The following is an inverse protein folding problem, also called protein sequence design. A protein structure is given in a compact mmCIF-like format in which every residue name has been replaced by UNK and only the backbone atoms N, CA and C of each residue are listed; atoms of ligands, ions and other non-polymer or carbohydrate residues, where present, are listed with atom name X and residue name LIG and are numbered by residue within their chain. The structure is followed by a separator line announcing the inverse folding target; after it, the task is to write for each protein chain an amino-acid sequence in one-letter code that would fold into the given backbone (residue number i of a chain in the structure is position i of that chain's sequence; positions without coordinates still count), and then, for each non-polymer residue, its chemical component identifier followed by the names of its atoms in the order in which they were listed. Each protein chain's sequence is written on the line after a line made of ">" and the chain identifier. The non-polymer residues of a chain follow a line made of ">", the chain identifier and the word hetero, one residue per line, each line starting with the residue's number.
data_IF_971905179686
#
_entry.id   IF_971905179686
#
_cell.length_a   1.000
_cell.length_b   1.000
_cell.length_c   1.000
_cell.angle_alpha   90.00
_cell.angle_beta   90.00
_cell.angle_gamma   90.00
#
_symmetry.space_group_name_H-M   'P 1'
#
loop_
_entity.id
_entity.type
_entity.pdbx_description
1 polymer ?
#
# COMPACT_ATOMS: atom_id res chain seq x y z
N UNK A 1 5.61 24.87 3.63
CA UNK A 1 5.24 24.52 1.80
C UNK A 1 5.57 24.99 1.12
N UNK A 2 5.34 26.42 1.00
CA UNK A 2 5.30 27.80 -0.25
C UNK A 2 6.78 27.45 -0.89
N UNK A 3 7.65 27.46 0.13
CA UNK A 3 9.24 27.98 -0.16
C UNK A 3 9.82 26.36 -0.64
N UNK A 4 9.21 25.25 -0.11
CA UNK A 4 9.84 24.07 -0.66
C UNK A 4 9.29 23.98 -2.02
N UNK A 5 7.84 24.02 -1.88
CA UNK A 5 7.36 24.00 -3.55
C UNK A 5 8.53 24.97 -4.68
N UNK A 6 8.16 26.02 -4.21
CA UNK A 6 9.25 27.19 -5.18
C UNK A 6 10.96 26.48 -5.45
N UNK A 7 11.39 26.22 -4.17
CA UNK A 7 12.52 25.49 -4.38
C UNK A 7 12.59 24.06 -5.63
N UNK A 8 11.54 23.58 -5.65
CA UNK A 8 11.42 22.10 -6.26
C UNK A 8 11.19 22.54 -7.72
N UNK A 9 10.55 23.49 -8.42
CA UNK A 9 10.38 24.28 -9.24
C UNK A 9 11.22 24.73 -9.86
N UNK A 10 12.44 25.52 -9.22
CA UNK A 10 13.91 25.67 -9.49
C UNK A 10 14.78 24.93 -9.66
N UNK A 11 14.50 23.49 -9.65
CA UNK A 11 15.03 22.39 -9.98
C UNK A 11 16.06 22.36 -8.90
N UNK A 12 15.81 22.64 -7.57
CA UNK A 12 16.15 21.81 -6.70
C UNK A 12 16.08 19.96 -6.39
N UNK A 13 17.38 19.39 -5.83
CA UNK A 13 17.74 18.10 -6.41
C UNK A 13 16.77 17.47 -4.84
N UNK A 14 15.20 16.66 -4.99
CA UNK A 14 14.65 16.12 -3.68
C UNK A 14 15.35 15.25 -3.46
N UNK A 15 16.20 13.94 -4.07
CA UNK A 15 17.06 13.08 -3.80
C UNK A 15 18.18 13.67 -2.93
N UNK A 16 18.73 14.40 -3.12
CA UNK A 16 19.97 15.13 -2.26
C UNK A 16 19.44 14.49 -0.77
N UNK A 17 20.80 14.01 -0.35
CA UNK A 17 20.97 13.15 0.94
C UNK A 17 21.81 14.23 2.20
N UNK A 18 21.89 14.51 2.89
CA UNK A 18 22.05 15.18 4.13
C UNK A 18 23.34 14.23 4.28
N UNK A 19 23.98 15.32 5.10
CA UNK A 19 24.90 14.94 5.65
C UNK A 19 25.20 13.78 6.85
N UNK A 20 26.38 12.78 6.39
CA UNK A 20 26.23 11.41 7.47
C UNK A 20 26.04 11.78 8.95
N UNK A 21 25.03 11.41 9.98
CA UNK A 21 25.62 11.38 11.24
C UNK A 21 25.14 10.11 11.72
N UNK A 22 25.35 9.70 13.16
CA UNK A 22 25.87 8.55 13.94
C UNK A 22 24.52 8.03 14.02
N UNK A 23 23.44 8.62 14.07
CA UNK A 23 21.73 8.34 13.87
C UNK A 23 21.68 7.39 12.01
N UNK A 24 22.10 8.68 11.57
CA UNK A 24 21.81 7.81 9.53
C UNK A 24 23.30 8.14 9.23
N UNK A 25 24.00 6.77 9.34
CA UNK A 25 25.53 6.96 8.68
C UNK A 25 25.45 6.86 6.97
N UNK A 26 23.82 6.91 6.41
CA UNK A 26 23.75 7.09 4.83
C UNK A 26 23.01 8.54 4.55
N UNK A 27 23.23 9.09 5.34
CA UNK A 27 21.99 10.66 5.17
C UNK A 27 20.61 10.17 5.43
N UNK A 28 20.23 11.44 5.16
CA UNK A 28 18.51 11.25 5.03
C UNK A 28 18.01 12.26 3.78
N UNK A 29 16.82 11.63 3.38
CA UNK A 29 16.44 12.27 1.82
C UNK A 29 15.59 13.62 2.57
N UNK A 30 15.50 14.87 1.85
CA UNK A 30 14.38 15.89 1.93
C UNK A 30 13.08 14.82 2.47
N UNK A 31 12.44 14.30 1.71
CA UNK A 31 11.39 13.38 2.08
C UNK A 31 11.23 12.67 3.59
N UNK A 32 12.45 12.43 3.83
CA UNK A 32 12.07 11.50 5.32
C UNK A 32 12.32 12.76 6.13
N UNK A 33 13.18 13.74 6.33
CA UNK A 33 13.22 14.71 6.97
C UNK A 33 11.95 15.73 7.42
N UNK A 34 11.49 15.62 6.37
CA UNK A 34 10.03 16.02 6.19
C UNK A 34 8.95 15.59 7.02
N UNK A 35 8.68 14.32 6.85
CA UNK A 35 8.31 12.97 7.58
C UNK A 35 8.83 13.00 9.02
N UNK A 36 10.04 12.39 9.14
CA UNK A 36 10.19 12.65 10.74
C UNK A 36 9.62 14.28 11.54
N UNK A 37 9.06 15.34 11.19
CA UNK A 37 9.09 16.30 11.31
C UNK A 37 7.05 16.59 11.19
N UNK A 38 6.82 15.26 10.92
CA UNK A 38 5.39 15.40 10.95
C UNK A 38 4.76 15.90 9.70
N UNK A 39 5.57 16.46 8.60
CA UNK A 39 5.11 17.02 7.58
C UNK A 39 4.52 15.88 6.76
N UNK A 40 3.44 14.83 6.62
CA UNK A 40 3.16 13.97 5.97
C UNK A 40 3.09 14.15 4.52
N UNK A 41 2.76 15.49 4.34
CA UNK A 41 2.40 15.88 2.80
C UNK A 41 3.07 16.17 2.06
N UNK A 42 3.96 17.39 2.48
CA UNK A 42 5.22 17.19 2.21
C UNK A 42 6.25 16.10 1.84
N UNK A 43 6.28 15.13 2.79
CA UNK A 43 7.18 14.08 2.24
C UNK A 43 6.87 13.39 1.01
N UNK A 44 5.51 13.35 1.17
CA UNK A 44 4.99 12.60 -0.13
C UNK A 44 5.50 13.64 -1.43
N UNK A 45 4.91 14.64 -1.51
CA UNK A 45 5.55 15.74 -2.52
C UNK A 45 6.56 15.80 -2.92
N UNK A 46 7.52 15.62 -1.92
CA UNK A 46 9.24 15.60 -2.05
C UNK A 46 9.86 14.15 -2.43
N UNK A 47 9.08 13.06 -2.15
CA UNK A 47 9.25 11.41 -2.19
C UNK A 47 8.69 11.70 -3.96
N UNK A 48 7.84 11.88 -4.42
CA UNK A 48 7.38 11.73 -5.72
C UNK A 48 8.03 12.77 -6.59
N UNK A 49 8.63 14.01 -6.53
CA UNK A 49 9.23 15.02 -6.98
C UNK A 49 10.68 14.12 -7.38
N UNK A 50 11.10 13.81 -6.53
CA UNK A 50 13.09 13.04 -6.65
C UNK A 50 12.24 11.55 -7.43
N UNK A 51 11.10 10.94 -7.27
CA UNK A 51 10.65 9.39 -8.16
C UNK A 51 10.74 10.19 -9.62
N UNK A 52 9.89 11.04 -9.89
CA UNK A 52 9.70 11.84 -11.15
C UNK A 52 10.88 12.26 -11.89
N UNK A 53 11.72 13.00 -10.92
CA UNK A 53 13.34 13.63 -11.64
C UNK A 53 14.03 12.09 -12.29
N UNK A 54 14.35 10.99 -10.85
CA UNK A 54 14.82 9.50 -11.22
C UNK A 54 14.38 9.00 -12.42
N UNK A 55 12.89 8.96 -12.72
CA UNK A 55 12.96 8.33 -14.00
C UNK A 55 12.95 9.31 -15.52
N UNK A 56 13.14 10.46 -15.25
CA UNK A 56 13.48 11.77 -16.44
C UNK A 56 14.76 11.24 -16.41
N UNK A 57 15.93 10.96 -15.75
CA UNK A 57 17.44 10.34 -15.94
C UNK A 57 17.62 9.11 -16.40
N UNK A 58 16.30 8.15 -15.82
CA UNK A 58 16.58 7.18 -16.44
C UNK A 58 15.71 6.53 -18.04
N UNK A 59 14.94 7.55 -18.75
CA UNK A 59 14.61 7.53 -19.69
C UNK A 59 16.10 7.70 -20.88
N UNK A 60 16.40 6.75 -21.70
CA UNK A 60 17.37 6.56 -21.75
C UNK A 60 17.00 7.17 -23.27
N UNK A 61 18.15 8.09 -23.90
CA UNK A 61 17.99 9.04 -24.71
C UNK A 61 17.98 7.72 -25.71
N UNK A 62 16.76 7.16 -26.69
CA UNK A 62 16.69 6.08 -27.85
C UNK A 62 16.97 7.42 -29.27
N UNK A 63 18.20 8.11 -28.90
CA UNK A 63 18.98 9.18 -30.05
C UNK A 63 19.87 7.75 -30.95
N UNK A 64 19.50 6.74 -31.52
CA UNK A 64 20.20 6.32 -32.74
C UNK A 64 19.06 5.30 -33.45
N UNK A 65 18.63 5.83 -34.61
CA UNK A 65 18.44 5.12 -35.89
C UNK A 65 17.30 4.78 -36.20
N UNK A 66 16.16 5.45 -36.39
CA UNK A 66 15.28 4.92 -38.10
C UNK A 66 14.31 4.37 -37.67
N UNK A 67 13.21 4.76 -38.13
CA UNK A 67 11.93 3.89 -38.72
C UNK A 67 11.33 3.58 -37.85
N UNK A 68 10.40 3.66 -37.66
CA UNK A 68 9.29 3.41 -37.68
C UNK A 68 8.92 2.00 -36.19
N UNK A 69 9.01 1.81 -35.01
CA UNK A 69 8.68 0.91 -33.96
C UNK A 69 9.35 1.50 -32.47
N UNK A 70 8.03 2.78 -32.79
CA UNK A 70 8.08 2.80 -30.87
C UNK A 70 6.37 3.50 -30.66
N UNK A 71 5.57 2.82 -31.19
CA UNK A 71 4.07 3.49 -30.30
C UNK A 71 3.98 2.51 -28.81
N UNK A 72 4.67 1.64 -28.34
CA UNK A 72 4.62 1.31 -27.06
C UNK A 72 5.74 1.28 -25.62
N UNK A 73 6.56 2.31 -25.73
CA UNK A 73 7.64 2.71 -25.00
C UNK A 73 7.07 3.66 -24.25
N UNK A 74 6.35 4.67 -24.41
CA UNK A 74 6.92 6.34 -23.97
C UNK A 74 5.09 6.37 -22.83
N UNK A 75 3.86 5.49 -23.27
CA UNK A 75 2.45 5.35 -22.31
C UNK A 75 2.47 4.82 -21.25
N UNK A 76 3.55 4.56 -20.55
CA UNK A 76 3.21 3.68 -19.54
C UNK A 76 2.56 4.84 -18.27
N UNK A 77 3.54 5.79 -18.08
CA UNK A 77 3.80 7.09 -17.25
C UNK A 77 2.60 8.26 -17.34
N UNK A 78 1.38 8.03 -17.61
CA UNK A 78 0.48 9.00 -16.98
C UNK A 78 -0.07 8.74 -15.82
N UNK A 79 0.50 8.42 -15.12
CA UNK A 79 0.31 8.91 -13.79
C UNK A 79 -0.51 10.27 -13.66
N UNK A 80 -1.65 9.99 -13.36
CA UNK A 80 -2.79 10.70 -12.94
C UNK A 80 -2.27 12.45 -12.50
N UNK A 81 -1.75 12.92 -13.71
CA UNK A 81 -1.84 13.97 -13.73
C UNK A 81 -2.71 14.76 -14.57
N UNK A 82 -3.37 15.80 -13.38
CA UNK A 82 -4.47 16.53 -14.64
C UNK A 82 -5.76 15.82 -14.48
N UNK A 83 -6.28 16.22 -13.22
CA UNK A 83 -8.14 16.12 -13.10
C UNK A 83 -8.42 17.48 -12.94
N UNK A 84 -7.70 18.70 -13.77
CA UNK A 84 -8.35 19.93 -14.17
C UNK A 84 -9.80 20.06 -14.96
N UNK A 85 -10.56 20.00 -13.81
CA UNK A 85 -11.70 20.59 -14.54
C UNK A 85 -11.77 21.83 -15.22
N UNK A 86 -12.17 21.33 -16.99
CA UNK A 86 -11.83 22.35 -17.68
C UNK A 86 -13.47 23.24 -17.26
N UNK A 87 -12.88 24.43 -17.26
CA UNK A 87 -14.31 25.67 -17.08
C UNK A 87 -14.96 25.53 -18.43
N UNK A 88 -16.36 25.22 -18.46
CA UNK A 88 -16.96 25.57 -19.33
C UNK A 88 -16.91 26.95 -20.60
N UNK A 89 -16.50 26.50 -21.42
CA UNK A 89 -16.67 27.97 -22.10
C UNK A 89 -16.84 27.50 -23.57
N UNK A 90 -17.56 27.68 -24.44
CA UNK A 90 -17.89 27.92 -25.51
C UNK A 90 -17.67 26.90 -26.83
N UNK A 91 -18.91 26.16 -27.46
CA UNK A 91 -18.65 26.20 -28.64
C UNK A 91 -18.50 24.26 -29.16
N UNK A 92 -19.42 23.23 -28.99
CA UNK A 92 -19.51 22.11 -29.63
C UNK A 92 -18.89 21.03 -28.66
N UNK A 93 -19.94 20.79 -27.40
CA UNK A 93 -19.46 20.14 -26.32
C UNK A 93 -19.53 18.14 -26.46
N UNK A 94 -20.26 18.38 -27.71
CA UNK A 94 -20.17 16.48 -27.88
C UNK A 94 -19.02 15.96 -28.24
N UNK A 95 -18.69 16.41 -28.84
CA UNK A 95 -17.23 15.85 -29.71
C UNK A 95 -16.05 15.52 -28.49
N UNK A 96 -15.80 16.39 -27.35
CA UNK A 96 -15.03 16.16 -26.62
C UNK A 96 -16.07 15.51 -25.69
N UNK A 97 -16.77 15.40 -25.55
CA UNK A 97 -17.82 14.52 -24.79
C UNK A 97 -17.56 12.71 -24.79
N UNK A 98 -17.38 13.10 -26.03
CA UNK A 98 -17.60 11.59 -26.47
C UNK A 98 -15.59 11.02 -26.46
N UNK A 99 -15.07 11.30 -27.13
CA UNK A 99 -13.85 10.98 -26.84
C UNK A 99 -12.96 10.93 -25.48
N UNK A 100 -13.91 11.47 -24.53
CA UNK A 100 -13.75 11.20 -22.75
C UNK A 100 -13.97 10.25 -22.56
N UNK A 101 -15.03 9.70 -23.05
CA UNK A 101 -15.82 8.52 -22.49
C UNK A 101 -15.38 7.34 -23.29
N UNK A 102 -14.96 7.42 -24.77
CA UNK A 102 -13.84 6.65 -25.26
C UNK A 102 -12.91 6.27 -24.83
N UNK A 103 -12.01 6.93 -23.58
CA UNK A 103 -11.13 7.11 -23.23
C UNK A 103 -10.96 6.32 -21.88
N UNK A 104 -12.26 6.61 -21.24
CA UNK A 104 -12.74 6.11 -19.87
C UNK A 104 -12.96 4.47 -19.89
N UNK A 105 -13.79 4.58 -20.96
CA UNK A 105 -14.07 2.84 -21.60
C UNK A 105 -12.91 1.96 -21.87
N UNK A 106 -12.03 2.62 -22.72
CA UNK A 106 -10.22 1.87 -22.79
C UNK A 106 -9.89 1.52 -21.39
N UNK A 107 -9.70 2.59 -20.56
CA UNK A 107 -8.67 2.58 -19.20
C UNK A 107 -9.85 1.42 -18.68
N UNK A 108 -11.08 1.41 -18.52
CA UNK A 108 -11.39 0.42 -17.08
C UNK A 108 -11.17 -0.70 -18.03
N UNK A 109 -11.60 -1.25 -19.30
CA UNK A 109 -11.30 -2.44 -19.84
C UNK A 109 -9.74 -3.03 -19.88
N UNK A 110 -8.75 -2.25 -19.87
CA UNK A 110 -7.36 -2.46 -19.52
C UNK A 110 -7.19 -2.81 -18.18
N UNK A 111 -8.01 -1.81 -17.07
CA UNK A 111 -7.94 -1.90 -16.02
C UNK A 111 -8.74 -3.63 -15.62
N UNK A 112 -9.61 -4.11 -16.04
CA UNK A 112 -10.06 -5.23 -15.93
C UNK A 112 -9.31 -6.27 -16.18
N UNK A 113 -8.82 -6.16 -17.16
CA UNK A 113 -7.67 -7.45 -17.61
C UNK A 113 -6.52 -7.46 -17.02
N UNK A 114 -6.16 -6.47 -16.50
CA UNK A 114 -5.23 -6.76 -15.00
C UNK A 114 -5.48 -7.02 -13.78
N UNK A 115 -6.72 -6.56 -13.51
CA UNK A 115 -7.34 -7.53 -12.65
C UNK A 115 -7.36 -9.12 -12.42
N UNK A 116 -8.06 -8.87 -13.69
CA UNK A 116 -8.50 -10.29 -13.99
C UNK A 116 -7.21 -11.57 -13.91
N UNK A 117 -6.02 -10.42 -14.70
CA UNK A 117 -5.03 -11.52 -14.65
C UNK A 117 -4.29 -11.74 -13.78
N UNK A 118 -4.42 -10.92 -12.59
CA UNK A 118 -3.81 -10.87 -11.10
C UNK A 118 -4.70 -12.04 -10.33
N UNK A 119 -5.99 -12.03 -10.31
CA UNK A 119 -6.68 -12.77 -9.57
C UNK A 119 -6.66 -14.20 -10.37
N UNK A 120 -6.51 -14.47 -12.02
CA UNK A 120 -6.17 -16.37 -12.08
C UNK A 120 -4.67 -16.45 -11.53
N UNK A 121 -3.90 -15.28 -11.83
CA UNK A 121 -2.42 -15.82 -11.04
C UNK A 121 -2.45 -16.38 -9.68
N UNK A 122 -3.41 -15.53 -8.78
CA UNK A 122 -3.27 -16.07 -6.99
C UNK A 122 -4.35 -16.85 -6.79
N UNK A 123 -5.52 -17.53 -7.88
CA UNK A 123 -6.41 -18.12 -7.59
C UNK A 123 -5.55 -19.64 -7.83
N UNK A 124 -4.66 -19.82 -8.86
CA UNK A 124 -4.11 -20.84 -9.50
C UNK A 124 -2.58 -20.78 -8.68
N UNK A 125 -1.80 -20.13 -8.13
CA UNK A 125 -0.96 -20.35 -6.22
C UNK A 125 -1.48 -20.99 -5.54
N UNK A 126 -2.82 -20.24 -5.20
CA UNK A 126 -3.81 -21.04 -4.13
C UNK A 126 -4.19 -22.51 -4.19
N UNK A 127 -4.57 -22.83 -5.45
CA UNK A 127 -4.47 -24.17 -5.94
C UNK A 127 -3.67 -25.06 -5.80
N UNK A 128 -2.42 -24.48 -6.16
CA UNK A 128 -0.90 -25.14 -5.57
C UNK A 128 -0.77 -25.37 -4.52
N UNK A 129 -1.57 -24.54 -3.33
CA UNK A 129 -0.51 -24.26 -1.94
C UNK A 129 -2.00 -25.90 -1.41
N UNK A 130 -2.90 -25.47 -1.94
CA UNK A 130 -3.61 -26.35 -1.35
C UNK A 130 -3.92 -27.70 -1.52
N UNK A 131 -2.85 -28.16 -2.89
CA UNK A 131 -2.90 -29.58 -3.24
C UNK A 131 -1.59 -29.87 -2.81
N UNK A 132 -0.58 -28.68 -2.46
CA UNK A 132 0.43 -29.14 -1.23
C UNK A 132 0.60 -29.56 -0.20
N UNK A 133 -0.49 -28.77 0.44
CA UNK A 133 -1.26 -29.18 2.06
C UNK A 133 -2.02 -30.57 2.27
N UNK A 134 -2.63 -31.49 1.24
CA UNK A 134 -3.09 -32.34 1.14
C UNK A 134 -2.10 -33.76 0.35
N UNK A 135 -0.96 -33.51 0.23
CA UNK A 135 0.40 -34.28 -0.47
C UNK A 135 1.70 -34.44 0.35
N UNK A 136 1.95 -33.32 1.18
CA UNK A 136 3.39 -33.13 1.38
C UNK A 136 3.61 -33.53 2.98
N UNK A 137 3.64 -34.37 3.12
CA UNK A 137 3.91 -35.47 4.32
C UNK A 137 5.69 -35.86 3.96
N UNK A 138 6.12 -35.34 3.44
CA UNK A 138 7.10 -35.51 2.44
C UNK A 138 7.95 -34.45 1.33
N UNK A 139 8.96 -33.84 1.88
CA UNK A 139 10.04 -33.43 1.31
C UNK A 139 9.84 -31.70 0.85
N UNK A 140 9.38 -30.68 1.80
CA UNK A 140 9.42 -29.30 1.58
C UNK A 140 11.03 -28.81 1.76
N UNK A 141 11.83 -28.70 0.63
CA UNK A 141 13.14 -28.31 -0.07
C UNK A 141 13.29 -26.91 0.77
N UNK A 142 15.05 -27.12 1.25
CA UNK A 142 15.77 -26.06 2.01
C UNK A 142 15.51 -24.53 1.63
N UNK A 143 14.94 -24.67 0.51
CA UNK A 143 14.62 -23.15 -0.21
C UNK A 143 13.79 -22.57 0.28
N UNK A 144 12.64 -23.38 0.69
CA UNK A 144 11.16 -22.92 0.93
C UNK A 144 11.73 -22.13 2.66
N UNK A 145 11.98 -23.17 3.30
CA UNK A 145 12.97 -22.76 4.89
C UNK A 145 13.66 -21.79 5.17
N UNK A 146 14.00 -20.87 4.04
CA UNK A 146 15.44 -20.21 3.79
C UNK A 146 14.22 -18.40 3.36
N UNK A 147 13.29 -19.05 2.64
CA UNK A 147 12.04 -17.87 2.68
C UNK A 147 11.23 -17.31 3.70
N UNK A 148 10.88 -18.48 4.19
CA UNK A 148 10.22 -18.41 5.84
C UNK A 148 10.82 -17.61 6.67
N UNK A 149 12.13 -18.33 6.72
CA UNK A 149 12.89 -18.02 7.83
C UNK A 149 13.15 -16.17 7.76
N UNK A 150 13.51 -15.46 6.48
CA UNK A 150 13.23 -14.00 6.02
C UNK A 150 11.77 -13.67 6.04
N UNK A 151 11.23 -14.09 6.14
CA UNK A 151 9.63 -13.93 6.58
C UNK A 151 9.22 -13.18 7.99
N UNK A 152 10.35 -14.21 8.79
CA UNK A 152 9.81 -14.51 10.28
C UNK A 152 10.19 -13.22 10.73
N UNK A 153 11.17 -12.76 10.74
CA UNK A 153 11.28 -11.22 11.22
C UNK A 153 10.56 -10.07 11.32
N UNK A 154 9.19 -10.00 10.46
CA UNK A 154 8.35 -8.83 10.85
C UNK A 154 7.41 -9.39 11.22
N UNK A 155 7.03 -10.49 12.13
CA UNK A 155 5.80 -10.56 12.90
C UNK A 155 6.11 -10.73 14.38
N UNK A 156 5.68 -9.34 14.96
CA UNK A 156 6.32 -9.28 16.76
C UNK A 156 5.31 -10.72 17.52
N UNK A 157 6.28 -11.80 17.10
CA UNK A 157 6.18 -13.17 17.90
C UNK A 157 6.45 -13.34 19.25
N UNK A 158 7.27 -12.34 19.76
CA UNK A 158 7.95 -12.50 20.97
C UNK A 158 6.86 -12.32 22.16
N UNK A 159 6.20 -11.37 21.79
CA UNK A 159 5.25 -10.76 23.66
C UNK A 159 3.95 -11.11 23.21
N UNK A 160 3.10 -12.09 22.06
CA UNK A 160 2.26 -12.53 22.46
C UNK A 160 2.29 -13.86 23.13
N UNK A 161 3.19 -14.82 23.14
CA UNK A 161 3.28 -15.79 24.00
C UNK A 161 3.83 -15.34 25.39
N UNK A 162 4.04 -14.52 25.99
CA UNK A 162 4.63 -13.91 27.49
C UNK A 162 3.42 -14.00 28.50
N UNK A 163 1.97 -13.67 27.54
CA UNK A 163 0.54 -13.05 27.86
C UNK A 163 -0.26 -13.65 27.87
N UNK A 164 -0.05 -15.33 27.37
CA UNK A 164 -1.29 -16.25 26.71
C UNK A 164 -2.00 -16.09 28.30
N UNK A 165 -1.42 -16.94 29.20
CA UNK A 165 -2.08 -17.20 30.60
C UNK A 165 -2.66 -16.20 31.52
N UNK A 166 -2.24 -14.84 31.09
CA UNK A 166 -2.91 -13.71 31.56
C UNK A 166 -4.33 -13.68 31.27
N UNK A 167 -3.68 -13.43 29.81
CA UNK A 167 -5.04 -13.63 28.98
C UNK A 167 -6.27 -14.36 29.51
N UNK A 168 -5.74 -15.43 29.62
CA UNK A 168 -6.65 -16.82 30.00
C UNK A 168 -7.51 -16.57 31.15
N UNK A 169 -6.74 -16.04 32.13
CA UNK A 169 -7.10 -15.66 33.78
C UNK A 169 -7.77 -14.69 33.49
N UNK A 170 -7.64 -13.49 32.80
CA UNK A 170 -8.66 -12.57 32.39
C UNK A 170 -9.69 -12.61 32.02
N UNK A 171 -10.14 -13.36 30.79
CA UNK A 171 -11.44 -14.37 30.39
C UNK A 171 -12.03 -15.05 31.15
N UNK A 172 -11.42 -15.63 32.19
CA UNK A 172 -12.33 -16.36 32.93
C UNK A 172 -12.80 -15.45 34.13
N UNK A 173 -11.74 -14.61 34.70
CA UNK A 173 -12.36 -13.53 35.95
C UNK A 173 -13.64 -13.04 34.84
N UNK A 174 -13.79 -12.19 33.66
CA UNK A 174 -14.65 -11.11 33.43
C UNK A 174 -16.24 -11.83 32.84
N UNK A 175 -15.74 -13.30 32.98
CA UNK A 175 -17.16 -14.36 32.38
C UNK A 175 -18.06 -14.90 33.55
N UNK A 176 -17.26 -14.81 35.02
CA UNK A 176 -17.46 -15.14 36.44
C UNK A 176 -17.72 -14.20 36.70
N UNK A 177 -17.07 -12.97 37.01
CA UNK A 177 -18.40 -11.62 36.96
C UNK A 177 -19.83 -11.39 36.38
N UNK A 178 -19.76 -11.18 35.50
CA UNK A 178 -20.76 -11.13 35.11
C UNK A 178 -21.85 -12.43 35.54
N UNK A 179 -21.73 -13.59 35.13
CA UNK A 179 -22.54 -14.83 35.71
C UNK A 179 -23.12 -14.25 37.61
N UNK A 180 -21.66 -13.85 37.82
CA UNK A 180 -22.10 -13.74 39.43
C UNK A 180 -23.34 -12.51 39.38
N UNK A 181 -22.79 -11.74 38.71
CA UNK A 181 -23.91 -10.10 38.59
C UNK A 181 -25.50 -10.73 38.13
N UNK A 182 -25.58 -11.45 37.39
CA UNK A 182 -26.69 -11.92 36.60
C UNK A 182 -27.77 -13.09 37.20
N UNK A 183 -26.74 -13.57 38.21
CA UNK A 183 -27.54 -14.88 39.31
C UNK A 183 -28.02 -13.56 40.33
N UNK A 184 -27.49 -12.78 40.78
CA UNK A 184 -28.02 -11.92 41.88
C UNK A 184 -29.27 -11.24 41.25
N UNK A 185 -29.00 -10.65 40.04
CA UNK A 185 -30.30 -10.15 39.50
C UNK A 185 -31.60 -10.63 39.60
N UNK A 186 -31.19 -12.25 39.33
CA UNK A 186 -32.51 -12.91 38.73
C UNK A 186 -32.52 -13.42 39.45
N UNK A 187 -32.17 -14.12 41.12
CA UNK A 187 -32.47 -14.15 42.81
C UNK A 187 -33.67 -13.00 43.11
N UNK A 188 -33.32 -11.80 42.80
CA UNK A 188 -34.20 -10.50 43.14
C UNK A 188 -35.23 -10.62 42.12
N UNK A 189 -35.02 -10.93 40.98
CA UNK A 189 -36.53 -10.95 40.22
C UNK A 189 -37.88 -12.11 40.57
N UNK A 190 -37.09 -12.95 40.99
CA UNK A 190 -38.10 -14.48 41.15
C UNK A 190 -38.53 -13.78 42.64
N UNK A 191 -37.38 -13.45 43.36
CA UNK A 191 -38.17 -12.81 45.04
C UNK A 191 -39.45 -11.84 44.56
N UNK A 192 -39.75 -10.89 43.66
CA UNK A 192 -40.39 -9.96 43.39
C UNK A 192 -41.49 -10.44 42.67
N UNK A 193 -41.60 -11.69 41.38
CA UNK A 193 -42.50 -12.56 41.31
C UNK A 193 -42.95 -13.60 41.67
N UNK A 194 -42.73 -13.87 43.42
CA UNK A 194 -43.21 -14.59 43.87
C UNK A 194 -44.18 -14.30 45.15
N UNK A 195 -43.96 -12.75 45.50
CA UNK A 195 -44.89 -11.58 46.13
C UNK A 195 -45.60 -11.36 45.80
#
# INVERSE_FOLDING_TARGET
>A
ERTVAALVSMGADCGALTDPSPEFPSGRTAADLASSNGHKGLSGFLAESSLTSHLEALTVDDQQKGGLQEVLGTKAVQTVSERTATPVYSDMPDALCLKDSLTAVRNATQAADRIHQVFRMQSFQRKQLTQYEDDEFGLLDQRALSLLASKASKSGQGDGLVNDAATQIQKKYRGWKKRKEFLIIRQRIVKIQVQ
#
